data_IF_541261606942
#
_entry.id   IF_541261606942
#
_cell.length_a   1.000
_cell.length_b   1.000
_cell.length_c   1.000
_cell.angle_alpha   90.00
_cell.angle_beta   90.00
_cell.angle_gamma   90.00
#
_symmetry.space_group_name_H-M   'P 1'
#
loop_
_entity.id
_entity.type
_entity.pdbx_description
1 polymer ?
#
# COMPACT_ATOMS: atom_id res chain seq x y z
N UNK A 1 13.79 7.49 -3.10
CA UNK A 1 13.11 8.50 -3.93
C UNK A 1 13.08 9.85 -3.72
N UNK A 2 13.44 10.98 -4.79
CA UNK A 2 12.92 12.29 -3.95
C UNK A 2 11.69 12.13 -5.13
N UNK A 3 10.55 12.77 -4.18
CA UNK A 3 8.64 12.86 -4.06
C UNK A 3 9.22 14.13 -5.19
N UNK A 4 8.45 13.57 -6.49
CA UNK A 4 8.46 14.73 -7.46
C UNK A 4 7.45 15.35 -6.99
N UNK A 5 7.04 17.05 -7.23
CA UNK A 5 6.04 17.53 -7.59
C UNK A 5 5.04 17.60 -8.88
N UNK A 6 4.03 16.91 -8.88
CA UNK A 6 3.10 16.81 -10.02
C UNK A 6 2.63 17.99 -10.56
N UNK A 7 2.19 17.97 -9.52
CA UNK A 7 1.09 19.61 -9.92
C UNK A 7 0.72 20.37 -8.42
N UNK A 8 0.59 21.38 -8.80
CA UNK A 8 -0.44 22.20 -7.44
C UNK A 8 -1.54 22.45 -7.76
N UNK A 9 -2.49 22.72 -6.89
CA UNK A 9 -3.88 22.65 -6.92
C UNK A 9 -4.05 23.83 -6.56
N UNK A 10 -4.72 25.15 -6.96
CA UNK A 10 -5.39 26.42 -5.97
C UNK A 10 -6.68 26.34 -5.44
N UNK A 11 -6.65 26.10 -4.41
CA UNK A 11 -7.99 26.10 -4.26
C UNK A 11 -7.89 26.82 -2.88
N UNK A 12 -8.92 28.51 -2.88
CA UNK A 12 -9.46 29.43 -2.72
C UNK A 12 -8.00 30.21 -2.19
N UNK A 13 -7.23 30.23 -3.05
CA UNK A 13 -5.72 31.26 -3.14
C UNK A 13 -4.54 30.49 -2.16
N UNK A 14 -4.49 29.21 -1.85
CA UNK A 14 -3.91 28.08 -1.35
C UNK A 14 -3.36 26.86 -2.40
N UNK A 15 -1.90 26.98 -2.05
CA UNK A 15 -1.27 26.10 -3.40
C UNK A 15 -0.91 24.36 -2.60
N UNK A 16 -1.94 23.50 -2.84
CA UNK A 16 -2.05 22.09 -2.49
C UNK A 16 -1.40 21.83 -3.58
N UNK A 17 -0.04 20.65 -3.29
CA UNK A 17 0.85 20.09 -3.58
C UNK A 17 0.28 18.78 -4.03
N UNK A 18 0.10 18.17 -5.36
CA UNK A 18 -0.04 17.02 -5.72
C UNK A 18 1.59 16.47 -5.75
N UNK A 19 1.57 15.11 -5.04
CA UNK A 19 3.04 14.71 -5.44
C UNK A 19 3.01 13.26 -6.19
N UNK A 20 4.11 13.18 -7.12
CA UNK A 20 4.09 11.56 -7.19
C UNK A 20 4.94 10.71 -7.42
N UNK A 21 5.20 9.79 -6.93
CA UNK A 21 6.55 8.97 -7.75
C UNK A 21 6.82 8.42 -8.83
N UNK A 22 6.15 8.31 -9.84
CA UNK A 22 5.49 7.19 -11.07
C UNK A 22 4.75 8.22 -12.22
N UNK A 23 4.17 8.97 -12.02
CA UNK A 23 2.92 9.59 -12.50
C UNK A 23 1.45 9.24 -12.16
N UNK A 24 1.14 7.55 -11.30
CA UNK A 24 0.41 6.65 -11.24
C UNK A 24 -0.47 6.78 -10.10
N UNK A 25 0.70 7.20 -9.01
CA UNK A 25 0.11 7.24 -7.90
C UNK A 25 -0.01 8.21 -7.64
N UNK A 26 -0.90 8.89 -7.37
CA UNK A 26 -1.35 10.59 -7.43
C UNK A 26 -1.53 10.99 -5.55
N UNK A 27 -0.67 11.07 -5.02
CA UNK A 27 -1.54 11.41 -3.59
C UNK A 27 -1.27 13.45 -2.88
N UNK A 28 -2.52 13.13 -2.01
CA UNK A 28 -2.42 14.56 -1.47
C UNK A 28 -2.02 14.37 -0.22
N UNK A 29 -0.99 15.36 0.08
CA UNK A 29 -0.89 15.97 0.94
C UNK A 29 -1.90 16.16 2.11
N UNK A 30 -1.72 15.52 3.69
CA UNK A 30 -2.57 15.71 4.51
C UNK A 30 -2.07 16.93 5.39
N UNK A 31 -0.99 17.12 5.23
CA UNK A 31 -0.16 18.27 5.68
C UNK A 31 -0.73 19.37 5.03
N UNK A 32 -0.73 19.55 3.52
CA UNK A 32 -0.97 20.66 2.72
C UNK A 32 -2.54 20.96 3.12
N UNK A 33 -3.58 19.99 2.86
CA UNK A 33 -4.69 19.81 3.17
C UNK A 33 -4.67 20.58 4.84
N UNK A 34 -4.14 20.00 5.68
CA UNK A 34 -4.35 20.62 7.25
C UNK A 34 -3.59 22.30 7.51
N UNK A 35 -2.63 22.40 6.84
CA UNK A 35 -1.88 24.19 6.49
C UNK A 35 -3.14 24.82 5.53
N UNK A 36 -4.35 24.51 4.70
CA UNK A 36 -5.46 24.99 4.68
C UNK A 36 -6.01 25.31 5.00
N UNK A 37 -6.52 24.18 6.36
CA UNK A 37 -7.50 24.71 7.20
C UNK A 37 -7.16 25.49 8.78
N UNK A 38 -5.32 25.19 8.50
CA UNK A 38 -5.14 26.17 10.13
C UNK A 38 -3.56 26.46 9.96
N UNK A 39 -3.00 27.53 10.58
CA UNK A 39 -1.79 27.67 10.97
C UNK A 39 -0.68 26.55 11.69
N UNK A 40 -1.50 25.56 11.91
CA UNK A 40 -1.03 24.38 13.12
C UNK A 40 -1.63 23.21 12.73
N UNK A 41 -0.97 22.68 10.95
CA UNK A 41 -1.42 21.70 10.11
C UNK A 41 -1.51 20.19 11.47
N UNK A 42 -0.42 20.08 12.59
CA UNK A 42 -0.14 18.80 13.37
C UNK A 42 -1.52 18.69 14.29
N UNK A 43 -2.26 19.95 14.67
CA UNK A 43 -3.00 19.96 15.60
C UNK A 43 -4.87 19.87 14.34
N UNK A 44 -4.78 19.98 13.40
CA UNK A 44 -5.47 19.66 12.64
C UNK A 44 -5.53 17.81 12.26
N UNK A 45 -4.66 17.30 11.83
CA UNK A 45 -4.08 16.20 11.93
C UNK A 45 -4.27 15.13 12.90
N UNK A 46 -4.53 15.88 14.03
CA UNK A 46 -4.57 15.52 15.48
C UNK A 46 -6.25 15.58 15.64
N UNK A 47 -7.00 16.27 15.73
CA UNK A 47 -8.37 16.39 15.39
C UNK A 47 -8.93 15.21 14.17
N UNK A 48 -8.25 15.66 13.23
CA UNK A 48 -8.98 13.98 12.53
C UNK A 48 -9.31 12.25 12.83
N UNK A 49 -7.80 12.21 13.58
CA UNK A 49 -7.80 11.57 14.02
C UNK A 49 -8.21 11.04 15.47
N UNK A 50 -8.34 12.32 16.05
CA UNK A 50 -9.75 11.68 16.61
C UNK A 50 -10.98 11.49 16.41
N UNK A 51 -11.49 11.54 15.44
CA UNK A 51 -12.63 11.51 14.96
C UNK A 51 -12.96 9.71 14.96
N UNK A 52 -13.93 9.20 15.53
CA UNK A 52 -14.25 7.78 15.56
C UNK A 52 -14.66 7.66 14.41
N UNK A 53 -15.12 8.58 12.79
CA UNK A 53 -15.51 7.80 11.84
C UNK A 53 -13.88 8.10 11.02
N UNK A 54 -13.03 8.99 11.19
CA UNK A 54 -11.83 8.67 10.51
C UNK A 54 -11.18 7.20 11.04
N UNK A 55 -11.23 7.12 11.97
CA UNK A 55 -10.71 5.22 12.44
C UNK A 55 -11.26 4.31 11.69
N UNK A 56 -12.36 4.44 12.27
CA UNK A 56 -13.06 3.31 11.47
C UNK A 56 -12.77 3.44 10.18
N UNK A 57 -13.18 4.58 9.39
CA UNK A 57 -12.49 4.30 8.01
C UNK A 57 -11.67 3.70 7.88
N UNK A 58 -10.34 4.54 8.64
CA UNK A 58 -8.79 3.70 8.50
C UNK A 58 -8.78 2.37 8.47
N UNK A 59 -9.76 1.98 9.62
CA UNK A 59 -9.32 0.26 10.42
C UNK A 59 -10.07 -0.69 9.48
N UNK A 60 -11.21 -0.01 8.72
CA UNK A 60 -11.60 -0.86 7.65
C UNK A 60 -11.20 -1.02 6.35
N UNK A 61 -10.42 0.37 5.93
CA UNK A 61 -9.52 0.02 4.72
C UNK A 61 -8.59 -0.89 5.37
N UNK A 62 -7.21 -0.82 6.26
CA UNK A 62 -6.84 -1.25 6.81
C UNK A 62 -7.21 -2.90 6.44
N UNK A 63 -8.29 -3.23 7.43
CA UNK A 63 -8.90 -5.18 7.47
C UNK A 63 -9.16 -5.08 5.76
N UNK A 64 -9.13 -4.73 5.06
CA UNK A 64 -9.02 -5.19 3.69
C UNK A 64 -8.16 -5.30 2.75
N UNK A 65 -7.05 -4.22 3.75
CA UNK A 65 -5.73 -4.36 2.42
C UNK A 65 -4.68 -4.97 3.22
N UNK A 66 -4.88 -4.96 4.83
CA UNK A 66 -3.53 -5.37 5.32
C UNK A 66 -3.45 -6.74 5.97
N UNK A 67 -3.27 -7.55 5.32
CA UNK A 67 -3.15 -8.85 6.32
C UNK A 67 -2.49 -9.02 7.78
N UNK A 68 -1.35 -8.20 7.80
CA UNK A 68 -0.88 -8.14 8.99
C UNK A 68 -1.47 -7.03 9.83
N UNK A 69 -2.79 -6.52 9.60
CA UNK A 69 -3.25 -5.77 10.43
C UNK A 69 -3.52 -5.95 11.98
N UNK A 70 -2.94 -5.37 12.95
CA UNK A 70 -3.48 -5.93 14.27
C UNK A 70 -5.18 -5.15 14.56
N UNK A 71 -5.96 -5.96 14.37
CA UNK A 71 -6.82 -6.11 14.73
C UNK A 71 -7.25 -6.11 16.22
N UNK A 72 -7.00 -6.37 16.95
CA UNK A 72 -7.17 -6.74 18.27
C UNK A 72 -6.17 -4.64 18.80
N UNK A 73 -5.90 -4.63 18.44
CA UNK A 73 -5.54 -3.10 18.91
C UNK A 73 -6.17 -1.90 18.58
N UNK A 74 -6.90 -1.90 16.60
CA UNK A 74 -7.67 -1.71 16.51
C UNK A 74 -9.08 -1.42 17.26
N UNK A 75 -9.16 -2.50 17.52
CA UNK A 75 -11.00 -2.63 18.03
C UNK A 75 -10.38 -1.68 19.51
N UNK A 76 -9.45 -1.93 20.22
CA UNK A 76 -9.06 -0.92 21.70
C UNK A 76 -9.25 0.65 21.15
N UNK A 77 -8.04 0.91 20.33
CA UNK A 77 -8.40 2.25 19.75
C UNK A 77 -9.70 2.69 18.90
N UNK A 78 -10.63 2.28 18.41
CA UNK A 78 -11.80 2.37 17.81
C UNK A 78 -12.42 3.18 19.30
N UNK A 79 -12.59 1.92 20.04
CA UNK A 79 -13.44 2.09 21.39
C UNK A 79 -12.85 3.40 22.12
N UNK A 80 -11.72 3.91 22.32
CA UNK A 80 -10.88 4.53 22.80
C UNK A 80 -11.57 6.00 21.62
N UNK A 81 -11.77 6.43 20.48
CA UNK A 81 -11.64 6.95 20.01
C UNK A 81 -13.39 7.76 19.68
N UNK A 82 -13.47 9.43 19.47
CA UNK A 82 -14.19 10.41 19.48
C UNK A 82 -14.67 10.64 21.21
N UNK A 83 -13.83 9.88 22.36
CA UNK A 83 -13.83 10.95 23.84
C UNK A 83 -13.05 12.28 23.41
N UNK A 84 -13.40 12.89 24.34
CA UNK A 84 -11.98 14.18 24.72
C UNK A 84 -10.91 14.22 24.80
N UNK A 85 -10.83 13.01 25.87
CA UNK A 85 -9.24 12.30 26.36
C UNK A 85 -8.53 11.91 25.17
N UNK A 86 -9.17 10.86 23.98
CA UNK A 86 -8.45 10.17 23.25
C UNK A 86 -7.72 11.42 22.51
N UNK A 87 -6.29 10.96 22.23
CA UNK A 87 -5.55 10.97 21.41
C UNK A 87 -4.61 10.31 20.55
N UNK A 88 -4.48 10.37 19.45
CA UNK A 88 -4.10 9.83 19.12
C UNK A 88 -3.14 10.30 17.65
N UNK A 89 -2.09 10.54 17.25
CA UNK A 89 -0.93 10.61 16.25
C UNK A 89 -1.06 9.47 14.77
N UNK A 90 -0.76 10.10 13.95
CA UNK A 90 -0.81 8.97 12.59
C UNK A 90 0.60 7.80 12.96
N UNK A 91 1.48 8.46 13.51
CA UNK A 91 2.87 7.82 13.78
C UNK A 91 2.32 6.64 14.65
N UNK A 92 1.27 7.04 15.94
CA UNK A 92 1.43 6.21 17.06
C UNK A 92 -0.23 5.10 16.50
N UNK A 93 -0.53 5.66 15.53
CA UNK A 93 -1.81 4.13 14.61
C UNK A 93 -0.75 3.35 13.94
N UNK A 94 0.14 3.92 13.10
CA UNK A 94 1.24 3.10 12.36
C UNK A 94 1.60 2.06 13.73
N UNK A 95 2.22 2.61 14.89
CA UNK A 95 3.03 1.53 15.42
C UNK A 95 2.21 0.95 16.57
N UNK A 96 0.70 1.30 16.52
CA UNK A 96 0.05 0.22 17.28
C UNK A 96 -1.28 -0.94 16.50
N UNK A 97 -1.21 -0.51 15.14
CA UNK A 97 -2.19 -1.41 14.37
C UNK A 97 -1.59 -1.87 13.23
N UNK A 98 -0.07 -1.73 13.11
CA UNK A 98 0.33 -2.29 12.43
C UNK A 98 0.19 -1.49 10.33
N UNK A 99 -0.65 -0.38 10.55
CA UNK A 99 -1.22 0.20 9.58
C UNK A 99 0.01 0.34 8.02
N UNK A 100 -0.29 -0.22 7.03
CA UNK A 100 -0.04 -0.08 6.29
C UNK A 100 -0.35 1.40 5.34
N UNK A 101 0.48 2.58 5.54
CA UNK A 101 0.76 3.95 4.80
C UNK A 101 0.17 3.75 3.38
N UNK A 102 0.45 2.37 2.48
CA UNK A 102 0.53 2.78 1.25
C UNK A 102 0.52 0.40 1.15
N UNK A 103 -0.61 0.21 0.30
CA UNK A 103 -0.51 -0.93 0.21
C UNK A 103 -0.01 -0.96 -1.68
N UNK A 104 0.86 0.18 -1.80
CA UNK A 104 1.64 0.54 -3.00
C UNK A 104 3.11 -0.12 -2.76
N UNK A 105 3.15 -1.56 -3.27
CA UNK A 105 4.38 -2.25 -3.45
C UNK A 105 5.53 -1.01 -3.97
N UNK A 106 6.14 -0.95 -2.93
CA UNK A 106 7.10 0.54 -3.01
C UNK A 106 8.10 0.07 -4.45
N UNK A 107 8.84 1.08 -5.08
CA UNK A 107 9.65 0.95 -5.70
C UNK A 107 11.07 -0.11 -5.47
N UNK A 108 11.15 -0.71 -6.10
CA UNK A 108 12.22 -1.94 -6.00
C UNK A 108 13.65 -1.24 -5.51
N UNK A 109 14.24 -1.50 -4.77
CA UNK A 109 15.84 -0.96 -4.09
C UNK A 109 16.69 -1.29 -4.86
N UNK A 110 17.90 -0.33 -5.18
CA UNK A 110 18.66 -0.92 -6.10
C UNK A 110 19.55 -1.74 -5.30
N UNK A 111 19.29 -2.36 -4.42
CA UNK A 111 20.50 -3.98 -4.04
C UNK A 111 19.15 -4.78 -4.65
N UNK A 112 17.84 -4.83 -4.54
CA UNK A 112 16.84 -5.77 -4.71
C UNK A 112 16.96 -5.72 -6.54
N UNK A 113 17.30 -4.87 -7.42
CA UNK A 113 17.84 -4.56 -8.60
C UNK A 113 18.74 -5.04 -9.06
N UNK A 114 19.90 -5.26 -8.36
CA UNK A 114 21.44 -5.78 -8.92
C UNK A 114 21.60 -6.93 -8.33
N UNK A 115 20.49 -7.56 -7.80
CA UNK A 115 20.39 -8.98 -7.02
C UNK A 115 20.47 -9.89 -8.31
N UNK A 116 21.66 -11.07 -8.26
CA UNK A 116 21.53 -12.04 -9.41
C UNK A 116 20.37 -13.14 -9.01
N UNK A 117 19.25 -13.35 -9.02
CA UNK A 117 18.16 -14.32 -8.54
C UNK A 117 18.60 -15.85 -8.81
N UNK A 118 18.29 -16.81 -8.06
CA UNK A 118 18.87 -17.86 -8.48
C UNK A 118 17.72 -18.73 -9.40
N UNK A 119 16.32 -18.51 -9.12
CA UNK A 119 15.02 -18.41 -9.95
C UNK A 119 14.05 -17.43 -10.38
N UNK A 120 13.47 -18.05 -11.40
CA UNK A 120 12.72 -16.72 -11.94
C UNK A 120 11.51 -16.94 -10.82
N UNK A 121 10.72 -17.64 -10.36
CA UNK A 121 10.25 -17.42 -9.36
C UNK A 121 10.73 -16.89 -8.14
N UNK A 122 11.52 -16.56 -7.41
CA UNK A 122 12.19 -15.49 -6.44
C UNK A 122 12.49 -14.42 -6.76
N UNK A 123 12.81 -14.20 -8.12
CA UNK A 123 12.42 -12.56 -8.66
C UNK A 123 11.07 -12.10 -8.38
N UNK A 124 9.92 -13.07 -9.26
CA UNK A 124 8.71 -12.61 -9.64
C UNK A 124 8.30 -12.64 -7.66
N UNK A 125 8.73 -13.26 -6.91
CA UNK A 125 7.98 -12.79 -5.25
C UNK A 125 8.35 -11.91 -5.17
N UNK A 126 9.92 -11.53 -5.36
CA UNK A 126 10.56 -10.12 -4.97
C UNK A 126 9.39 -8.99 -5.78
N UNK A 127 9.38 -9.08 -6.85
CA UNK A 127 8.38 -8.24 -7.88
C UNK A 127 6.77 -7.96 -6.78
N UNK A 128 6.50 -9.14 -6.44
CA UNK A 128 5.03 -8.53 -6.32
C UNK A 128 4.96 -8.78 -4.70
N UNK A 129 5.55 -9.69 -3.94
CA UNK A 129 5.59 -9.41 -1.99
C UNK A 129 7.16 -9.04 -1.73
N UNK A 130 7.69 -8.13 -2.37
CA UNK A 130 9.15 -7.50 -1.76
C UNK A 130 9.82 -8.40 -1.12
N UNK A 131 9.88 -9.88 -1.06
CA UNK A 131 10.58 -10.74 -0.22
C UNK A 131 10.70 -12.08 -1.43
N UNK A 132 11.93 -12.73 -0.96
CA UNK A 132 12.88 -13.74 -1.63
C UNK A 132 11.91 -15.12 -0.44
N UNK A 133 11.30 -16.17 -1.06
CA UNK A 133 10.98 -17.05 -0.67
C UNK A 133 11.61 -17.82 1.12
N UNK A 134 13.12 -17.20 0.75
CA UNK A 134 14.15 -17.69 2.06
C UNK A 134 13.76 -16.89 2.95
N UNK A 135 13.57 -15.24 2.67
CA UNK A 135 13.29 -14.22 3.65
C UNK A 135 11.84 -14.46 4.62
N UNK A 136 10.98 -14.98 3.75
CA UNK A 136 9.66 -15.16 4.53
C UNK A 136 9.42 -16.26 5.36
N UNK A 137 10.17 -17.30 4.74
CA UNK A 137 10.60 -18.66 5.97
C UNK A 137 11.13 -18.10 6.66
N UNK A 138 12.14 -16.99 6.95
CA UNK A 138 12.99 -16.61 8.24
C UNK A 138 11.92 -15.97 8.79
N UNK A 139 11.50 -15.22 8.54
CA UNK A 139 10.38 -14.46 8.93
C UNK A 139 9.09 -15.21 9.92
N UNK A 140 8.92 -16.22 9.18
CA UNK A 140 7.49 -17.19 9.71
C UNK A 140 7.93 -18.60 9.67
N UNK A 141 9.07 -18.94 10.99
CA UNK A 141 9.21 -20.06 11.13
C UNK A 141 8.28 -20.99 11.39
N UNK A 142 6.99 -20.60 12.48
CA UNK A 142 6.22 -21.38 12.67
C UNK A 142 4.76 -21.48 11.49
N UNK A 143 5.24 -20.67 10.36
CA UNK A 143 3.88 -21.21 9.56
C UNK A 143 4.42 -22.07 8.27
N UNK A 144 3.71 -23.03 8.12
CA UNK A 144 3.63 -24.14 7.37
C UNK A 144 3.41 -23.66 5.87
N UNK A 145 4.39 -24.29 4.80
CA UNK A 145 4.35 -23.74 3.63
C UNK A 145 5.48 -22.58 3.06
N UNK A 146 4.62 -22.13 2.11
CA UNK A 146 5.63 -20.80 1.24
C UNK A 146 4.40 -19.77 1.44
N UNK A 147 4.87 -18.24 0.86
CA UNK A 147 4.73 -17.00 0.80
C UNK A 147 3.13 -17.32 0.19
N UNK A 148 3.10 -18.04 -1.10
CA UNK A 148 2.15 -18.29 -2.11
C UNK A 148 0.44 -18.96 -1.39
N UNK A 149 0.86 -19.45 -0.60
CA UNK A 149 -0.35 -20.52 0.33
C UNK A 149 -0.73 -19.29 1.38
N UNK A 150 -0.28 -18.29 1.32
CA UNK A 150 -0.87 -17.46 2.32
C UNK A 150 -0.96 -15.93 1.44
N UNK A 151 -0.84 -15.69 0.12
CA UNK A 151 -1.37 -14.55 -0.98
C UNK A 151 -2.72 -14.75 -1.03
N UNK A 152 -3.51 -13.79 -0.58
CA UNK A 152 -4.75 -13.38 -1.49
C UNK A 152 -5.05 -13.73 -2.59
N UNK A 153 -6.09 -13.96 -2.97
CA UNK A 153 -7.07 -14.56 -4.85
C UNK A 153 -6.29 -13.15 -5.69
N UNK A 154 -6.40 -12.40 -5.36
CA UNK A 154 -5.79 -10.91 -6.09
C UNK A 154 -4.00 -10.99 -6.56
N UNK A 155 -3.95 -11.33 -5.53
CA UNK A 155 -1.90 -11.50 -5.71
C UNK A 155 -1.91 -12.66 -6.12
N UNK A 156 -2.68 -13.86 -5.89
CA UNK A 156 -2.05 -15.41 -7.04
C UNK A 156 -2.61 -14.56 -8.09
N UNK A 157 -3.65 -14.21 -8.78
CA UNK A 157 -4.22 -13.75 -9.94
C UNK A 157 -3.24 -13.32 -10.73
N UNK A 158 -2.22 -12.41 -9.97
CA UNK A 158 -1.59 -11.20 -10.59
C UNK A 158 -0.17 -11.73 -10.84
N UNK A 159 -0.05 -12.40 -9.97
CA UNK A 159 1.66 -13.40 -10.04
C UNK A 159 1.22 -14.12 -11.05
N UNK A 160 -0.10 -15.23 -11.19
CA UNK A 160 -0.12 -15.53 -12.54
C UNK A 160 -0.29 -14.82 -13.82
N UNK A 161 -0.60 -13.49 -14.04
CA UNK A 161 -0.32 -12.83 -15.01
C UNK A 161 1.25 -12.70 -15.00
N UNK A 162 2.04 -12.37 -13.86
CA UNK A 162 2.92 -11.62 -13.94
C UNK A 162 4.18 -12.89 -14.55
N UNK A 163 4.07 -13.95 -14.43
CA UNK A 163 4.57 -15.79 -14.73
C UNK A 163 4.53 -15.26 -16.54
N UNK A 164 3.33 -15.25 -17.00
CA UNK A 164 3.16 -15.43 -18.22
C UNK A 164 3.57 -14.31 -19.21
N UNK A 165 3.46 -12.53 -18.21
CA UNK A 165 4.09 -11.66 -19.16
C UNK A 165 5.59 -11.94 -18.81
N UNK A 166 6.41 -12.52 -18.05
CA UNK A 166 7.78 -12.47 -17.95
C UNK A 166 8.26 -13.10 -18.78
N UNK A 167 7.66 -14.37 -19.06
CA UNK A 167 7.50 -14.94 -20.59
C UNK A 167 8.05 -14.96 -21.80
N UNK A 168 7.16 -13.66 -22.23
CA UNK A 168 7.24 -12.65 -23.07
C UNK A 168 8.39 -11.76 -23.14
N UNK A 169 8.67 -11.08 -22.18
CA UNK A 169 9.35 -10.01 -21.87
C UNK A 169 10.91 -10.81 -22.09
N UNK A 170 10.90 -12.39 -21.40
CA UNK A 170 12.19 -13.01 -21.70
C UNK A 170 12.24 -13.08 -23.56
N UNK A 171 11.64 -13.69 -23.98
CA UNK A 171 11.15 -13.62 -25.63
C UNK A 171 11.98 -12.21 -26.52
N UNK A 172 11.71 -11.02 -25.81
CA UNK A 172 12.26 -9.77 -25.93
C UNK A 172 13.11 -10.13 -25.42
N UNK A 173 14.24 -10.44 -24.87
CA UNK A 173 15.73 -10.38 -24.54
C UNK A 173 15.99 -9.54 -23.39
N UNK A 174 15.09 -8.75 -22.85
CA UNK A 174 14.78 -7.78 -21.82
C UNK A 174 15.39 -8.34 -20.71
N UNK A 175 16.62 -7.40 -19.91
CA UNK A 175 17.75 -7.63 -18.87
C UNK A 175 16.68 -7.84 -17.84
N UNK A 176 17.07 -8.87 -16.81
CA UNK A 176 16.46 -8.96 -15.61
C UNK A 176 15.98 -7.57 -15.02
N UNK A 177 16.99 -6.83 -14.48
CA UNK A 177 16.63 -5.51 -13.62
C UNK A 177 15.50 -4.92 -14.63
N UNK A 178 15.49 -5.22 -15.76
CA UNK A 178 14.25 -4.24 -16.33
C UNK A 178 13.12 -4.91 -16.24
N UNK A 179 12.92 -6.17 -16.56
CA UNK A 179 11.67 -6.75 -16.34
C UNK A 179 11.32 -7.00 -15.10
N UNK A 180 12.42 -6.89 -13.68
CA UNK A 180 11.39 -6.75 -12.80
C UNK A 180 11.27 -5.63 -12.29
N UNK A 181 11.28 -4.32 -12.69
CA UNK A 181 11.02 -3.05 -13.11
C UNK A 181 9.41 -2.97 -13.37
N UNK A 182 9.13 -3.75 -14.84
CA UNK A 182 8.01 -3.56 -15.63
C UNK A 182 7.02 -4.31 -14.86
N UNK A 183 7.79 -5.76 -13.93
CA UNK A 183 7.20 -6.57 -13.29
C UNK A 183 5.99 -6.05 -11.87
N UNK A 184 6.91 -5.29 -11.00
CA UNK A 184 6.63 -4.33 -10.37
C UNK A 184 5.54 -3.14 -10.52
N UNK A 185 5.59 -2.97 -11.91
CA UNK A 185 4.90 -2.08 -12.42
C UNK A 185 3.42 -2.36 -12.93
N UNK A 186 3.20 -3.82 -13.08
CA UNK A 186 2.67 -4.29 -13.61
C UNK A 186 1.43 -4.91 -12.19
N UNK A 187 2.37 -5.67 -11.23
CA UNK A 187 1.38 -5.77 -10.20
C UNK A 187 1.02 -4.32 -9.65
N UNK A 188 1.33 -3.18 -9.59
CA UNK A 188 0.36 -2.27 -9.12
C UNK A 188 -0.30 -1.80 -9.13
N UNK A 189 -0.50 -2.08 -11.26
CA UNK A 189 -1.70 -1.83 -11.56
C UNK A 189 -2.63 -2.54 -11.80
N UNK A 190 -2.32 -3.48 -11.58
CA UNK A 190 -3.37 -4.76 -11.28
C UNK A 190 -3.69 -4.74 -10.40
N UNK A 191 -3.54 -5.01 -8.83
CA UNK A 191 -3.22 -5.06 -7.46
C UNK A 191 -4.74 -3.84 -6.92
N UNK A 192 -3.96 -2.25 -7.45
CA UNK A 192 -5.28 -0.94 -7.48
C UNK A 192 -6.61 -1.83 -8.35
N UNK A 193 -6.46 -1.95 -9.70
CA UNK A 193 -7.27 -2.41 -10.50
C UNK A 193 -8.77 -3.22 -10.05
N UNK A 194 -8.05 -4.65 -9.03
CA UNK A 194 -8.96 -5.56 -8.80
C UNK A 194 -9.66 -5.16 -7.27
N UNK A 195 -8.82 -4.56 -6.47
CA UNK A 195 -9.72 -3.58 -5.56
C UNK A 195 -10.42 -2.71 -5.91
N UNK A 196 -10.13 -1.65 -6.91
CA UNK A 196 -11.47 -0.71 -7.43
C UNK A 196 -12.65 -1.36 -7.87
N UNK A 197 -12.48 -2.65 -8.31
CA UNK A 197 -13.43 -3.07 -8.75
C UNK A 197 -14.21 -4.40 -7.76
N UNK A 198 -13.35 -4.69 -6.96
CA UNK A 198 -14.00 -5.17 -5.82
C UNK A 198 -15.03 -4.53 -4.84
N UNK A 199 -14.38 -3.18 -4.45
CA UNK A 199 -15.16 -1.85 -4.13
C UNK A 199 -16.52 -1.30 -4.87
N UNK A 200 -15.99 -1.50 -6.02
CA UNK A 200 -17.53 -1.03 -7.15
C UNK A 200 -18.80 -2.54 -6.66
N UNK A 201 -18.51 -3.77 -7.08
CA UNK A 201 -19.30 -4.47 -6.76
C UNK A 201 -19.90 -4.54 -5.30
N UNK A 202 -19.45 -4.23 -4.31
CA UNK A 202 -20.48 -4.17 -3.35
C UNK A 202 -20.75 -2.91 -2.72
N UNK A 203 -20.77 -1.89 -3.70
CA UNK A 203 -21.71 -0.99 -3.87
C UNK A 203 -22.99 -0.99 -4.89
N UNK A 204 -22.86 -2.02 -5.68
CA UNK A 204 -24.23 -2.23 -6.28
C UNK A 204 -24.88 -3.99 -5.69
N UNK A 205 -24.25 -4.14 -4.76
CA UNK A 205 -25.17 -4.92 -3.88
C UNK A 205 -25.89 -5.10 -2.55
N UNK A 206 -25.72 -3.37 -1.89
CA UNK A 206 -26.10 -2.88 -0.83
C UNK A 206 -27.53 -1.34 -1.91
N UNK A 207 -27.42 -1.72 -3.22
CA UNK A 207 -28.58 -0.97 -3.79
C UNK A 207 -29.82 -1.92 -3.80
N UNK A 208 -30.01 -2.94 -3.23
CA UNK A 208 -31.14 -3.89 -3.29
C UNK A 208 -31.94 -4.47 -2.15
#
# INVERSE_FOLDING_TARGET
MSKVKKETIEAKGFAIQIYTEDFKNDYISLTDIARYKSDEPSDVIKNWMRRKDTIEFLGLWESLNNMNFNSVEFDRIKSEAGYNSFTLSPKKWVEKTDAIKEYLLKDLTNEQLSYKYASEADMLNVALFNKRAKQWREENPDLKGNMRDYASLNELLVLANMESYNAILIGKGMEQKERMMELRKLARTQLISLQKLGDSGIKRLEGK
#
